data_IF_485307972666
#
_entry.id   IF_485307972666
#
_cell.length_a   1.000
_cell.length_b   1.000
_cell.length_c   1.000
_cell.angle_alpha   90.00
_cell.angle_beta   90.00
_cell.angle_gamma   90.00
#
_symmetry.space_group_name_H-M   'P 1'
#
loop_
_entity.id
_entity.type
_entity.pdbx_description
1 polymer ?
#
# COMPACT_ATOMS: atom_id res chain seq x y z
N UNK A 1 25.78 -16.28 -2.81
CA UNK A 1 26.25 -17.25 -1.51
C UNK A 1 25.92 -16.96 0.14
N UNK A 2 26.04 -16.25 0.61
CA UNK A 2 25.66 -16.29 2.37
C UNK A 2 24.63 -16.61 2.34
N UNK A 3 23.49 -16.30 1.60
CA UNK A 3 21.99 -16.85 2.32
C UNK A 3 21.66 -18.41 1.39
N UNK A 4 22.27 -18.93 0.93
CA UNK A 4 22.59 -20.56 0.29
C UNK A 4 23.26 -21.48 1.25
N UNK A 5 24.05 -20.61 1.51
CA UNK A 5 25.53 -21.25 2.81
C UNK A 5 24.56 -21.85 3.92
N UNK A 6 23.53 -20.75 4.59
CA UNK A 6 22.42 -20.11 5.50
C UNK A 6 21.43 -21.01 6.03
N UNK A 7 20.84 -21.50 4.47
CA UNK A 7 19.84 -22.09 4.01
C UNK A 7 20.18 -24.00 4.04
N UNK A 8 21.38 -24.15 3.71
CA UNK A 8 22.08 -25.65 3.98
C UNK A 8 21.95 -26.16 5.65
N UNK A 9 22.76 -25.03 5.98
CA UNK A 9 23.18 -25.07 7.40
C UNK A 9 21.90 -25.09 8.27
N UNK A 10 21.10 -24.90 7.91
CA UNK A 10 19.40 -24.92 8.44
C UNK A 10 19.19 -26.38 8.43
N UNK A 11 19.64 -26.82 7.21
CA UNK A 11 18.09 -28.04 6.81
C UNK A 11 19.25 -29.52 7.65
N UNK A 12 20.76 -28.97 7.36
CA UNK A 12 21.18 -29.95 8.24
C UNK A 12 21.24 -30.17 9.64
N UNK A 13 20.81 -29.12 10.54
CA UNK A 13 20.63 -29.02 11.67
C UNK A 13 19.28 -29.50 11.94
N UNK A 14 18.03 -29.21 10.81
CA UNK A 14 17.22 -30.01 11.13
C UNK A 14 16.43 -31.21 10.74
N UNK A 15 17.91 -31.79 9.58
CA UNK A 15 18.01 -33.39 9.99
C UNK A 15 18.43 -34.25 11.19
N UNK A 16 19.53 -33.47 11.73
CA UNK A 16 19.93 -34.15 12.85
C UNK A 16 19.18 -33.79 14.06
N UNK A 17 18.05 -32.81 14.12
CA UNK A 17 17.30 -32.87 14.97
C UNK A 17 15.85 -33.83 14.62
N UNK A 18 15.74 -34.08 13.55
CA UNK A 18 15.05 -35.23 13.20
C UNK A 18 15.42 -36.90 13.39
N UNK A 19 16.64 -36.66 13.89
CA UNK A 19 17.30 -37.97 13.53
C UNK A 19 17.60 -38.07 15.17
N UNK A 20 17.59 -37.71 15.86
CA UNK A 20 17.65 -37.70 17.44
C UNK A 20 16.61 -37.92 17.95
N UNK A 21 15.65 -36.87 17.34
CA UNK A 21 14.01 -37.24 17.49
C UNK A 21 13.65 -38.95 17.32
N UNK A 22 13.84 -39.52 16.31
CA UNK A 22 13.60 -40.75 16.38
C UNK A 22 14.51 -41.58 16.80
N UNK A 23 15.48 -41.27 17.22
CA UNK A 23 16.25 -42.43 18.27
C UNK A 23 14.99 -42.20 19.63
N UNK A 24 14.52 -41.20 19.75
CA UNK A 24 13.71 -41.44 21.35
C UNK A 24 12.45 -41.63 21.17
N UNK A 25 11.83 -42.25 19.89
CA UNK A 25 10.71 -42.90 20.15
C UNK A 25 10.53 -44.56 19.69
N UNK A 26 11.20 -45.30 20.73
CA UNK A 26 10.96 -47.08 20.75
C UNK A 26 11.66 -47.69 21.58
N UNK A 27 11.51 -48.22 22.67
CA UNK A 27 11.55 -49.62 23.09
C UNK A 27 13.04 -50.03 23.62
N UNK A 28 13.97 -48.67 24.74
CA UNK A 28 14.86 -49.48 25.37
C UNK A 28 15.00 -49.18 26.78
N UNK A 29 13.70 -48.11 27.34
CA UNK A 29 14.21 -47.39 28.47
C UNK A 29 13.31 -47.91 30.27
N UNK A 30 12.73 -49.29 29.49
CA UNK A 30 11.71 -49.89 30.59
C UNK A 30 12.27 -50.83 31.88
N UNK A 31 13.69 -50.67 31.95
CA UNK A 31 14.55 -51.39 33.07
C UNK A 31 15.90 -50.63 33.87
N UNK A 32 15.56 -49.08 33.73
CA UNK A 32 15.85 -48.45 34.90
C UNK A 32 15.22 -48.29 36.11
N UNK A 33 16.01 -49.21 36.53
CA UNK A 33 15.10 -49.12 38.18
C UNK A 33 15.72 -47.82 38.85
N UNK A 34 14.74 -47.00 39.18
CA UNK A 34 14.33 -45.67 39.94
C UNK A 34 15.12 -45.98 40.70
N UNK A 35 16.26 -45.73 41.20
CA UNK A 35 16.49 -45.45 42.64
C UNK A 35 15.89 -44.13 43.65
N UNK A 36 15.41 -44.87 44.69
CA UNK A 36 14.96 -43.99 45.72
C UNK A 36 15.73 -42.77 45.68
N UNK A 37 15.51 -41.94 45.53
CA UNK A 37 15.94 -40.50 46.54
C UNK A 37 15.90 -40.81 48.17
N UNK A 38 17.08 -40.50 48.75
CA UNK A 38 17.83 -40.04 50.36
C UNK A 38 16.02 -39.67 51.06
N UNK A 39 15.56 -38.63 50.54
CA UNK A 39 14.57 -37.40 51.34
C UNK A 39 13.32 -38.61 50.97
N UNK A 40 12.86 -39.71 50.25
CA UNK A 40 11.43 -40.04 50.74
C UNK A 40 11.78 -41.45 51.72
N UNK A 41 12.77 -41.74 52.03
CA UNK A 41 13.27 -43.40 52.86
C UNK A 41 12.95 -42.33 54.47
N UNK A 42 12.69 -41.14 54.57
CA UNK A 42 12.71 -40.42 56.31
C UNK A 42 11.35 -40.36 56.24
N UNK A 43 10.48 -40.35 55.51
CA UNK A 43 8.76 -40.03 55.35
C UNK A 43 8.21 -41.59 55.62
N UNK A 44 8.43 -42.25 55.20
CA UNK A 44 8.01 -44.05 55.60
C UNK A 44 8.85 -44.35 57.15
N UNK A 45 7.80 -43.91 58.33
CA UNK A 45 8.63 -44.41 59.54
C UNK A 45 8.46 -45.72 60.19
N UNK A 46 9.38 -46.64 59.45
CA UNK A 46 10.20 -48.05 59.75
C UNK A 46 11.69 -48.18 59.70
N UNK A 47 12.33 -47.66 60.67
CA UNK A 47 13.74 -48.23 60.85
C UNK A 47 13.47 -48.18 61.98
N UNK A 48 12.95 -49.74 62.50
CA UNK A 48 13.57 -50.62 62.92
C UNK A 48 14.30 -50.78 64.19
N UNK A 49 14.01 -50.71 65.52
CA UNK A 49 14.66 -50.89 66.26
C UNK A 49 15.27 -52.69 65.97
N UNK A 50 16.25 -52.68 66.37
CA UNK A 50 17.50 -53.89 66.84
C UNK A 50 18.93 -53.49 66.94
N UNK A 51 19.75 -53.65 67.58
CA UNK A 51 21.81 -53.87 67.65
C UNK A 51 21.78 -53.42 68.71
N UNK A 52 22.14 -53.29 70.07
CA UNK A 52 22.48 -54.52 70.43
C UNK A 52 21.91 -55.80 71.99
N UNK A 53 21.38 -56.31 71.71
CA UNK A 53 21.16 -57.08 73.40
C UNK A 53 22.46 -58.33 73.54
N UNK A 54 22.22 -57.80 74.49
CA UNK A 54 23.71 -59.69 74.96
C UNK A 54 24.50 -60.01 74.23
N UNK A 55 25.71 -60.39 74.85
CA UNK A 55 25.81 -61.18 76.33
C UNK A 55 27.63 -60.77 76.88
N UNK A 56 27.58 -61.21 78.30
CA UNK A 56 28.70 -62.02 79.02
C UNK A 56 29.71 -61.21 79.21
N UNK A 57 30.04 -61.28 80.13
CA UNK A 57 30.07 -62.12 81.79
C UNK A 57 30.81 -61.48 82.73
N UNK A 58 29.95 -61.61 84.25
CA UNK A 58 30.25 -62.60 85.39
C UNK A 58 31.61 -61.44 86.18
N UNK A 59 31.61 -61.47 87.20
CA UNK A 59 31.35 -62.17 88.54
C UNK A 59 30.31 -61.68 89.83
N UNK A 60 29.49 -62.77 90.16
CA UNK A 60 29.67 -62.64 91.93
C UNK A 60 31.01 -62.42 92.63
N UNK A 61 30.69 -62.39 94.11
CA UNK A 61 30.42 -63.21 94.97
C UNK A 61 29.94 -62.36 96.29
N UNK A 62 29.04 -63.30 96.99
CA UNK A 62 28.34 -63.30 98.08
C UNK A 62 29.30 -63.28 99.30
N UNK A 63 29.34 -63.29 100.35
CA UNK A 63 28.83 -63.77 101.53
C UNK A 63 28.41 -62.73 102.56
N UNK A 64 27.39 -63.09 103.35
CA UNK A 64 26.78 -62.82 104.66
C UNK A 64 27.28 -64.28 105.58
N UNK A 65 27.84 -63.35 106.92
CA UNK A 65 27.86 -64.82 107.58
C UNK A 65 28.07 -63.27 109.16
N UNK A 66 27.52 -64.24 109.97
CA UNK A 66 27.41 -63.69 111.25
C UNK A 66 28.19 -64.43 112.29
N UNK A 67 28.34 -62.84 113.57
CA UNK A 67 28.87 -63.88 115.10
C UNK A 67 30.64 -64.77 115.35
N UNK A 68 31.03 -63.82 116.02
CA UNK A 68 32.02 -64.47 117.10
C UNK A 68 33.44 -64.73 117.31
N UNK A 69 34.48 -64.01 117.99
CA UNK A 69 35.23 -63.84 119.18
C UNK A 69 37.12 -64.75 117.99
N UNK A 70 37.94 -63.94 118.84
CA UNK A 70 39.54 -64.43 118.77
C UNK A 70 40.17 -65.41 118.34
N UNK A 71 41.44 -64.84 118.05
CA UNK A 71 43.08 -65.06 118.32
C UNK A 71 43.65 -64.77 117.24
N UNK A 72 44.60 -63.90 117.53
CA UNK A 72 45.87 -63.71 117.56
C UNK A 72 46.73 -63.01 116.14
N UNK A 73 47.36 -62.62 115.93
CA UNK A 73 48.75 -61.96 115.56
C UNK A 73 48.95 -61.86 114.23
N UNK A 74 49.56 -60.66 113.37
CA UNK A 74 50.26 -60.21 112.65
C UNK A 74 51.74 -59.91 111.53
N UNK A 75 51.90 -59.04 110.38
CA UNK A 75 51.60 -58.32 109.89
C UNK A 75 51.94 -58.52 108.42
N UNK A 76 52.96 -57.68 107.47
CA UNK A 76 53.02 -56.00 107.15
C UNK A 76 52.97 -56.23 105.63
N UNK A 77 51.99 -54.94 104.95
CA UNK A 77 52.56 -54.47 103.55
C UNK A 77 51.85 -53.09 103.29
N UNK A 78 51.96 -51.93 104.21
CA UNK A 78 50.98 -50.88 104.07
C UNK A 78 51.58 -49.79 102.96
N UNK A 79 52.84 -49.05 103.31
CA UNK A 79 53.54 -47.99 102.59
C UNK A 79 53.78 -47.63 101.05
N UNK A 80 53.94 -48.75 100.39
CA UNK A 80 54.13 -48.97 98.93
C UNK A 80 52.59 -48.46 98.28
N UNK A 81 51.47 -48.77 98.90
CA UNK A 81 49.86 -48.55 98.95
C UNK A 81 49.85 -46.63 98.88
N UNK A 82 50.07 -46.48 99.89
CA UNK A 82 49.91 -45.17 100.25
C UNK A 82 50.51 -44.08 98.84
N UNK A 83 51.81 -44.26 98.58
CA UNK A 83 52.45 -43.48 97.77
C UNK A 83 52.02 -43.65 96.28
N UNK A 84 51.45 -44.77 95.74
CA UNK A 84 50.87 -44.80 94.39
C UNK A 84 49.64 -43.99 94.65
N UNK A 85 48.89 -43.87 95.68
CA UNK A 85 47.55 -42.90 95.40
C UNK A 85 47.98 -42.20 95.68
N UNK A 86 49.34 -41.48 96.23
CA UNK A 86 49.54 -39.85 95.66
C UNK A 86 50.08 -39.74 94.17
N UNK A 87 50.66 -40.56 93.24
CA UNK A 87 51.55 -40.32 92.50
C UNK A 87 49.88 -40.41 91.13
N UNK A 88 48.68 -41.29 91.82
CA UNK A 88 47.38 -41.54 91.10
C UNK A 88 46.60 -40.31 91.02
N UNK A 89 47.04 -39.50 92.55
CA UNK A 89 45.83 -38.38 92.67
C UNK A 89 46.95 -37.01 91.70
N UNK A 90 48.12 -37.00 91.74
CA UNK A 90 48.30 -36.13 90.80
C UNK A 90 48.16 -36.25 89.16
N UNK A 91 48.46 -37.37 89.00
CA UNK A 91 48.09 -37.75 87.32
C UNK A 91 46.89 -37.41 87.45
N UNK A 92 45.62 -37.73 88.26
CA UNK A 92 43.84 -37.54 87.93
C UNK A 92 44.03 -35.93 87.99
N UNK A 93 44.75 -35.09 89.12
CA UNK A 93 44.71 -33.92 88.85
C UNK A 93 45.27 -33.02 87.37
N UNK A 94 46.22 -33.76 86.62
CA UNK A 94 46.75 -33.25 85.39
C UNK A 94 45.37 -33.77 84.34
N UNK A 95 44.92 -34.90 84.29
CA UNK A 95 43.85 -35.32 83.43
C UNK A 95 42.98 -34.69 83.37
N UNK A 96 42.40 -33.89 84.78
CA UNK A 96 40.93 -32.81 84.98
C UNK A 96 41.65 -31.74 84.78
N UNK A 97 42.33 -31.17 84.70
CA UNK A 97 43.00 -30.07 84.21
C UNK A 97 42.83 -30.09 82.15
N UNK A 98 43.25 -31.28 81.93
CA UNK A 98 43.62 -30.96 80.09
C UNK A 98 42.13 -31.23 79.90
N UNK A 99 41.45 -32.42 80.57
CA UNK A 99 39.70 -32.40 80.35
C UNK A 99 39.12 -31.16 79.89
N UNK A 100 39.70 -30.51 81.18
CA UNK A 100 38.93 -28.58 81.13
C UNK A 100 39.23 -28.25 79.97
N UNK A 101 40.90 -27.94 79.70
CA UNK A 101 40.79 -27.37 78.61
C UNK A 101 40.36 -27.66 77.10
N UNK A 102 40.26 -28.97 77.08
CA UNK A 102 39.45 -30.00 75.61
C UNK A 102 38.26 -29.53 75.97
N UNK A 103 37.50 -29.62 76.81
CA UNK A 103 36.22 -28.76 76.48
C UNK A 103 36.15 -27.08 76.76
N UNK A 104 36.64 -26.62 76.68
CA UNK A 104 36.95 -25.39 75.81
C UNK A 104 37.51 -25.13 74.77
N UNK A 105 38.28 -25.73 74.03
CA UNK A 105 38.80 -25.59 72.78
C UNK A 105 37.30 -26.74 72.10
N UNK A 106 36.95 -27.73 72.85
CA UNK A 106 35.57 -27.82 71.81
C UNK A 106 34.58 -26.82 71.70
N UNK A 107 34.12 -26.19 72.78
CA UNK A 107 33.64 -25.07 72.46
C UNK A 107 33.63 -24.06 71.94
N UNK A 108 34.74 -23.74 71.66
CA UNK A 108 35.12 -22.54 71.25
C UNK A 108 35.01 -23.37 69.44
N UNK A 109 35.50 -24.32 69.48
CA UNK A 109 35.39 -24.78 67.95
C UNK A 109 33.73 -25.05 67.00
N UNK A 110 32.81 -25.41 68.66
CA UNK A 110 31.38 -25.75 68.08
C UNK A 110 30.94 -23.81 67.78
N UNK A 111 31.31 -23.16 68.60
CA UNK A 111 31.36 -21.93 68.24
C UNK A 111 31.23 -20.69 66.76
N UNK A 112 32.74 -21.15 66.70
CA UNK A 112 33.19 -20.98 64.81
C UNK A 112 32.35 -21.62 63.85
N UNK A 113 32.40 -23.08 64.60
CA UNK A 113 31.26 -24.07 63.36
C UNK A 113 29.51 -23.32 63.25
N UNK A 114 28.94 -22.84 64.27
CA UNK A 114 27.96 -22.33 64.85
C UNK A 114 27.84 -20.90 63.32
N UNK A 115 29.21 -20.31 64.10
CA UNK A 115 29.16 -18.73 62.68
C UNK A 115 29.94 -18.90 61.38
N UNK A 116 30.18 -20.09 60.77
CA UNK A 116 30.58 -20.41 59.42
C UNK A 116 29.21 -21.06 59.52
N UNK A 117 28.22 -21.69 59.92
CA UNK A 117 27.01 -22.10 59.04
C UNK A 117 26.43 -20.57 58.89
N UNK A 118 26.77 -19.92 57.40
CA UNK A 118 25.27 -18.92 57.51
C UNK A 118 24.25 -19.46 56.99
N UNK A 119 24.13 -20.56 57.31
CA UNK A 119 22.08 -21.54 57.05
C UNK A 119 21.36 -20.36 56.73
N UNK A 120 21.42 -19.35 57.87
CA UNK A 120 20.12 -18.34 57.79
C UNK A 120 20.30 -17.24 56.46
N UNK A 121 21.30 -17.04 56.27
CA UNK A 121 21.80 -15.77 55.12
C UNK A 121 21.52 -16.95 53.84
N UNK A 122 21.58 -18.33 53.57
CA UNK A 122 21.60 -19.40 52.46
C UNK A 122 20.34 -19.62 52.11
N UNK A 123 19.41 -19.70 53.34
CA UNK A 123 17.91 -19.94 53.22
C UNK A 123 17.15 -18.27 53.24
N UNK A 124 17.98 -17.32 53.06
CA UNK A 124 17.24 -15.83 52.64
C UNK A 124 17.44 -15.88 51.42
N UNK A 125 18.71 -16.10 50.65
CA UNK A 125 19.14 -15.89 49.52
C UNK A 125 18.23 -16.97 48.87
N UNK A 126 18.06 -18.18 49.05
CA UNK A 126 17.05 -18.71 48.57
C UNK A 126 15.36 -18.43 48.63
N UNK A 127 15.27 -17.69 49.03
CA UNK A 127 13.79 -16.91 49.48
C UNK A 127 14.02 -15.92 48.59
N UNK A 128 15.10 -15.39 48.13
CA UNK A 128 15.03 -14.30 47.11
C UNK A 128 15.08 -14.29 45.91
N UNK A 129 15.76 -15.65 45.64
CA UNK A 129 16.09 -16.08 44.37
C UNK A 129 14.76 -16.62 44.23
N UNK A 130 13.51 -17.42 44.74
CA UNK A 130 12.69 -18.03 44.47
C UNK A 130 11.69 -16.63 44.34
N UNK A 131 11.27 -15.42 44.88
CA UNK A 131 11.01 -14.70 44.75
C UNK A 131 11.43 -14.16 43.41
N UNK A 132 12.47 -14.19 43.00
CA UNK A 132 12.49 -13.51 41.41
C UNK A 132 11.92 -14.79 40.42
N UNK A 133 12.35 -15.82 40.72
CA UNK A 133 12.31 -16.75 39.42
C UNK A 133 10.05 -16.41 39.26
N UNK A 134 9.92 -16.59 40.27
CA UNK A 134 8.22 -16.16 40.50
C UNK A 134 7.82 -15.27 39.69
N UNK A 135 8.63 -13.68 39.76
CA UNK A 135 8.03 -12.57 38.90
C UNK A 135 9.23 -12.53 37.74
N UNK A 136 9.80 -13.11 37.22
CA UNK A 136 10.34 -13.77 36.00
C UNK A 136 9.38 -14.23 35.29
N UNK A 137 8.58 -15.77 35.77
CA UNK A 137 7.57 -16.50 35.57
C UNK A 137 6.37 -15.35 35.64
N UNK A 138 6.25 -14.71 36.07
CA UNK A 138 5.04 -13.35 35.84
C UNK A 138 5.12 -12.75 34.95
N UNK A 139 6.06 -12.04 34.77
CA UNK A 139 6.93 -11.35 33.34
C UNK A 139 6.50 -11.67 32.13
N UNK A 140 6.81 -13.29 31.81
CA UNK A 140 7.14 -13.96 31.06
C UNK A 140 5.67 -14.66 30.33
N UNK A 141 4.65 -14.78 31.52
CA UNK A 141 3.36 -15.27 30.95
C UNK A 141 2.65 -13.82 30.29
N UNK A 142 2.90 -12.60 31.18
CA UNK A 142 2.12 -11.00 30.81
C UNK A 142 2.56 -11.04 29.34
N UNK A 143 4.48 -10.97 29.19
CA UNK A 143 4.60 -10.83 27.77
C UNK A 143 4.37 -11.96 26.72
N UNK A 144 4.14 -12.92 26.46
CA UNK A 144 3.55 -14.41 25.90
C UNK A 144 1.91 -14.18 25.71
N UNK A 145 1.27 -13.74 26.79
CA UNK A 145 -0.35 -13.65 27.16
C UNK A 145 -0.77 -12.29 25.57
N UNK A 146 0.46 -11.09 25.74
CA UNK A 146 0.06 -10.19 25.25
C UNK A 146 0.67 -10.07 23.76
N UNK A 147 1.71 -10.69 24.03
CA UNK A 147 2.24 -10.74 22.16
C UNK A 147 1.51 -11.59 21.55
N UNK A 148 1.01 -12.80 21.87
CA UNK A 148 0.31 -14.04 20.93
C UNK A 148 -1.03 -12.97 20.77
N UNK A 149 -2.11 -12.76 21.81
CA UNK A 149 -3.60 -11.98 21.34
C UNK A 149 -3.06 -10.74 20.82
N UNK A 150 -2.04 -9.72 20.54
CA UNK A 150 -1.98 -9.12 20.05
C UNK A 150 -1.79 -9.03 18.40
N UNK A 151 -0.92 -10.11 18.70
CA UNK A 151 -0.43 -10.51 17.14
C UNK A 151 -1.49 -11.14 16.44
N UNK A 152 -1.88 -11.81 16.83
CA UNK A 152 -3.11 -12.94 16.56
C UNK A 152 -4.31 -11.85 15.86
N UNK A 153 -4.82 -11.12 16.76
CA UNK A 153 -5.59 -9.75 16.46
C UNK A 153 -5.16 -8.92 15.41
N UNK A 154 -4.24 -8.56 15.36
CA UNK A 154 -3.69 -7.76 14.21
C UNK A 154 -3.57 -8.78 12.71
N UNK A 155 -3.19 -9.83 12.91
CA UNK A 155 -3.19 -10.66 11.62
C UNK A 155 -4.57 -10.97 10.97
N UNK A 156 -5.18 -11.47 12.18
CA UNK A 156 -6.90 -11.63 11.47
C UNK A 156 -7.70 -10.52 10.85
N UNK A 157 -7.15 -9.07 11.57
CA UNK A 157 -7.73 -7.87 11.09
C UNK A 157 -6.84 -7.94 9.58
N UNK A 158 -5.55 -8.35 9.26
CA UNK A 158 -5.36 -7.78 7.93
C UNK A 158 -5.96 -8.86 7.03
N UNK A 159 -5.92 -10.28 7.56
CA UNK A 159 -6.53 -10.81 6.53
C UNK A 159 -8.05 -10.60 6.11
N UNK A 160 -9.00 -10.42 7.31
CA UNK A 160 -10.65 -9.33 6.98
C UNK A 160 -10.31 -8.38 6.43
N UNK A 161 -9.43 -7.32 6.25
CA UNK A 161 -9.00 -6.27 5.61
C UNK A 161 -8.25 -6.46 3.80
N UNK A 162 -7.61 -8.06 3.74
CA UNK A 162 -7.02 -8.36 2.23
C UNK A 162 -8.85 -8.77 1.83
N UNK A 163 -9.21 -9.85 2.32
CA UNK A 163 -10.73 -10.37 1.85
C UNK A 163 -11.75 -9.21 1.46
N UNK A 164 -11.89 -7.99 2.23
CA UNK A 164 -13.11 -6.93 1.82
C UNK A 164 -12.41 -6.40 0.29
N UNK A 165 -10.88 -6.18 0.40
CA UNK A 165 -10.07 -5.50 -0.89
C UNK A 165 -10.18 -6.28 -1.82
N UNK A 166 -10.36 -6.97 -1.62
CA UNK A 166 -10.21 -8.70 -3.19
C UNK A 166 -11.95 -8.51 -3.46
N UNK A 167 -12.53 -8.29 -2.30
CA UNK A 167 -14.09 -8.12 -3.10
C UNK A 167 -14.43 -6.66 -3.81
N UNK A 168 -14.42 -5.91 -2.90
CA UNK A 168 -14.04 -4.53 -3.53
C UNK A 168 -13.55 -4.46 -5.23
N UNK A 169 -12.33 -5.03 -5.31
CA UNK A 169 -11.65 -4.70 -6.75
C UNK A 169 -12.68 -5.63 -7.28
N UNK A 170 -13.11 -6.64 -7.09
CA UNK A 170 -14.13 -7.73 -7.86
C UNK A 170 -15.07 -7.65 -8.50
N UNK A 171 -15.98 -6.36 -7.55
CA UNK A 171 -17.21 -5.40 -7.59
C UNK A 171 -16.68 -4.41 -8.30
N UNK A 172 -15.84 -3.66 -8.22
CA UNK A 172 -15.25 -2.69 -9.25
C UNK A 172 -15.14 -2.93 -10.44
N UNK A 173 -14.19 -4.67 -10.89
CA UNK A 173 -14.18 -5.01 -11.55
C UNK A 173 -15.33 -5.02 -12.72
N UNK A 174 -16.26 -6.01 -12.17
CA UNK A 174 -17.55 -6.54 -12.85
C UNK A 174 -18.51 -5.38 -13.37
N UNK A 175 -18.37 -4.00 -12.08
CA UNK A 175 -19.09 -3.09 -12.56
C UNK A 175 -19.05 -2.11 -13.71
N UNK A 176 -17.48 -1.80 -13.73
CA UNK A 176 -16.78 -1.63 -15.22
C UNK A 176 -17.17 -2.22 -16.46
N UNK A 177 -16.85 -4.18 -16.30
CA UNK A 177 -17.23 -4.36 -17.45
C UNK A 177 -18.87 -4.35 -17.80
N UNK A 178 -19.94 -4.36 -16.67
CA UNK A 178 -21.43 -4.18 -16.98
C UNK A 178 -21.12 -2.48 -17.16
N UNK A 179 -20.72 -1.02 -17.07
CA UNK A 179 -20.56 -0.15 -18.10
C UNK A 179 -20.06 -0.18 -19.01
N UNK A 180 -19.27 -1.08 -19.60
CA UNK A 180 -18.68 -0.90 -20.93
C UNK A 180 -19.99 -1.73 -21.79
N UNK A 181 -20.39 -2.58 -21.13
CA UNK A 181 -21.56 -3.37 -22.12
C UNK A 181 -22.96 -3.15 -22.07
N UNK A 182 -23.02 -1.62 -20.95
CA UNK A 182 -24.36 -0.92 -21.29
C UNK A 182 -24.09 0.26 -22.57
N UNK A 183 -22.82 1.28 -21.91
CA UNK A 183 -22.45 2.27 -23.07
C UNK A 183 -22.37 1.89 -24.26
N UNK A 184 -21.55 0.43 -24.69
CA UNK A 184 -21.69 -0.02 -25.98
C UNK A 184 -23.41 -0.80 -26.34
N UNK A 185 -24.03 -1.07 -25.83
CA UNK A 185 -25.45 -1.10 -26.18
C UNK A 185 -26.03 -0.43 -26.58
N UNK A 186 -25.75 0.88 -26.09
CA UNK A 186 -26.12 2.20 -26.39
C UNK A 186 -25.76 3.00 -27.43
N UNK A 187 -24.65 2.78 -27.72
CA UNK A 187 -23.72 3.26 -28.72
C UNK A 187 -24.55 2.32 -30.24
N UNK A 188 -24.36 0.99 -29.63
CA UNK A 188 -25.01 0.45 -31.06
C UNK A 188 -26.86 1.04 -31.58
N UNK A 189 -27.19 1.21 -29.96
CA UNK A 189 -28.70 1.65 -30.25
C UNK A 189 -28.85 3.08 -30.69
N UNK A 190 -27.94 3.79 -30.46
CA UNK A 190 -27.89 5.42 -31.15
C UNK A 190 -27.18 5.47 -33.16
N UNK A 191 -26.87 4.66 -33.02
CA UNK A 191 -26.13 4.35 -34.18
C UNK A 191 -27.98 3.65 -35.19
N UNK A 192 -28.15 2.21 -34.75
CA UNK A 192 -29.43 2.10 -35.33
C UNK A 192 -30.76 3.50 -35.56
N UNK A 193 -30.74 4.07 -34.09
CA UNK A 193 -31.30 5.27 -34.38
C UNK A 193 -31.27 6.02 -35.41
N UNK A 194 -30.04 6.56 -35.64
CA UNK A 194 -29.57 7.38 -36.86
C UNK A 194 -29.53 7.01 -38.11
N UNK A 195 -29.86 5.12 -38.37
CA UNK A 195 -29.96 4.87 -39.90
C UNK A 195 -31.23 5.02 -39.75
N UNK A 196 -32.68 4.63 -38.81
CA UNK A 196 -33.60 4.70 -39.24
C UNK A 196 -34.11 6.37 -39.18
N UNK A 197 -33.55 7.10 -38.63
CA UNK A 197 -33.96 8.66 -38.80
C UNK A 197 -33.65 9.06 -40.46
N UNK A 198 -32.21 8.58 -40.87
CA UNK A 198 -31.97 8.82 -42.45
C UNK A 198 -32.94 8.25 -43.16
N UNK A 199 -33.35 6.79 -42.54
CA UNK A 199 -34.27 6.17 -44.07
C UNK A 199 -35.72 6.85 -43.71
N UNK A 200 -36.21 7.21 -42.69
CA UNK A 200 -37.63 8.22 -42.57
C UNK A 200 -37.52 9.94 -42.62
N UNK A 201 -36.39 10.39 -43.23
CA UNK A 201 -35.83 11.52 -44.29
C UNK A 201 -36.30 10.96 -45.21
N UNK A 202 -35.39 10.03 -45.74
CA UNK A 202 -35.43 9.41 -47.42
C UNK A 202 -36.61 9.06 -47.84
N UNK A 203 -37.41 8.39 -46.96
CA UNK A 203 -38.84 7.87 -47.22
C UNK A 203 -39.56 9.23 -47.25
N UNK A 204 -39.90 10.26 -46.70
CA UNK A 204 -40.41 12.03 -46.64
C UNK A 204 -40.03 12.30 -47.58
N UNK A 205 -38.58 12.69 -47.94
CA UNK A 205 -38.02 13.54 -49.64
C UNK A 205 -39.00 12.15 -50.76
N UNK A 206 -38.63 10.79 -50.69
CA UNK A 206 -39.49 10.26 -51.67
C UNK A 206 -40.89 10.80 -51.98
N UNK A 207 -41.49 10.92 -50.93
CA UNK A 207 -43.22 10.79 -50.79
C UNK A 207 -43.60 12.62 -51.16
N UNK A 208 -42.79 13.45 -50.88
CA UNK A 208 -42.50 14.70 -51.39
C UNK A 208 -42.08 15.02 -52.86
N UNK A 209 -41.02 13.92 -53.20
CA UNK A 209 -41.08 14.14 -54.31
C UNK A 209 -41.74 13.47 -55.60
N UNK A 210 -42.52 12.69 -55.09
CA UNK A 210 -43.68 11.75 -55.67
C UNK A 210 -45.09 12.88 -55.60
N UNK A 211 -45.24 13.18 -54.51
CA UNK A 211 -46.11 13.81 -54.47
C UNK A 211 -46.74 14.80 -55.54
N UNK A 212 -47.85 14.81 -56.62
CA UNK A 212 -47.74 15.95 -57.68
C UNK A 212 -47.84 17.36 -57.25
N UNK A 213 -48.25 17.36 -55.74
CA UNK A 213 -49.00 19.21 -55.48
C UNK A 213 -47.33 19.64 -54.94
N UNK A 214 -46.48 18.94 -54.27
CA UNK A 214 -45.40 19.59 -53.94
C UNK A 214 -44.45 19.23 -54.65
N UNK A 215 -44.33 18.27 -55.59
CA UNK A 215 -43.33 18.39 -56.79
C UNK A 215 -43.46 19.58 -57.73
N UNK A 216 -45.03 20.28 -58.35
CA UNK A 216 -45.25 21.12 -58.79
C UNK A 216 -44.62 22.69 -57.94
N UNK A 217 -44.65 22.81 -56.70
CA UNK A 217 -44.04 23.84 -55.61
C UNK A 217 -42.61 23.87 -55.75
N UNK A 218 -42.18 22.37 -55.42
CA UNK A 218 -40.87 22.19 -55.39
C UNK A 218 -39.99 22.56 -56.38
N UNK A 219 -40.33 22.11 -57.95
CA UNK A 219 -40.42 22.20 -59.22
C UNK A 219 -40.30 24.29 -59.60
N UNK A 220 -41.14 25.06 -58.95
CA UNK A 220 -41.14 26.38 -58.67
C UNK A 220 -40.38 27.20 -58.12
N UNK A 221 -40.11 26.42 -56.83
CA UNK A 221 -38.94 26.76 -55.75
C UNK A 221 -37.99 26.86 -56.45
N UNK A 222 -37.13 25.46 -56.71
CA UNK A 222 -36.10 25.34 -57.63
C UNK A 222 -35.84 26.83 -58.29
N UNK A 223 -36.47 27.07 -59.45
CA UNK A 223 -36.68 28.02 -60.61
C UNK A 223 -36.78 29.31 -59.92
N UNK A 224 -37.24 29.75 -58.84
CA UNK A 224 -37.21 30.87 -58.12
C UNK A 224 -36.05 31.11 -57.53
N UNK A 225 -35.50 29.58 -56.67
CA UNK A 225 -33.39 29.71 -56.13
C UNK A 225 -32.82 30.11 -57.04
N UNK A 226 -32.83 29.43 -58.25
CA UNK A 226 -32.09 29.68 -59.41
C UNK A 226 -31.50 31.23 -59.94
N UNK A 227 -33.22 31.23 -60.43
CA UNK A 227 -33.04 32.91 -60.72
C UNK A 227 -32.45 33.89 -59.78
N UNK A 228 -33.06 33.91 -58.33
CA UNK A 228 -32.54 34.32 -57.12
C UNK A 228 -31.06 34.27 -57.01
N UNK A 229 -30.21 33.47 -57.87
CA UNK A 229 -28.58 32.93 -57.45
C UNK A 229 -28.38 33.65 -58.52
N UNK A 230 -28.57 33.54 -59.42
CA UNK A 230 -28.10 34.14 -60.85
C UNK A 230 -28.20 35.66 -60.72
N UNK A 231 -29.44 36.42 -60.06
CA UNK A 231 -29.48 37.43 -60.01
C UNK A 231 -28.42 38.38 -58.65
N UNK A 232 -28.38 37.48 -57.92
CA UNK A 232 -27.12 37.59 -56.92
C UNK A 232 -26.14 37.76 -57.87
N UNK A 233 -24.90 36.64 -58.58
CA UNK A 233 -23.98 36.63 -58.76
C UNK A 233 -24.29 37.68 -60.37
N UNK A 234 -25.15 38.22 -60.97
CA UNK A 234 -24.76 39.19 -61.80
C UNK A 234 -24.94 40.62 -60.97
N UNK A 235 -25.63 41.15 -59.93
CA UNK A 235 -25.23 42.07 -59.10
C UNK A 235 -24.03 42.07 -58.82
N UNK A 236 -23.51 40.46 -58.29
CA UNK A 236 -22.02 40.77 -57.71
C UNK A 236 -21.05 40.94 -58.43
N UNK A 237 -21.24 40.92 -59.44
CA UNK A 237 -20.25 40.63 -60.73
C UNK A 237 -20.44 42.44 -61.26
N UNK A 238 -21.44 43.16 -61.01
CA UNK A 238 -21.39 44.50 -62.20
C UNK A 238 -21.18 45.70 -60.84
N UNK A 239 -20.99 44.94 -59.16
CA UNK A 239 -20.62 45.81 -58.08
C UNK A 239 -19.09 45.79 -58.48
N UNK A 240 -18.26 44.86 -58.59
CA UNK A 240 -16.81 44.51 -58.59
C UNK A 240 -16.24 45.33 -60.14
N UNK A 241 -17.09 45.22 -61.38
CA UNK A 241 -16.74 45.94 -62.31
C UNK A 241 -16.94 47.60 -61.80
N UNK A 242 -17.51 47.91 -61.25
CA UNK A 242 -18.14 49.17 -60.92
C UNK A 242 -17.12 49.61 -60.34
N UNK A 243 -16.78 48.89 -58.91
CA UNK A 243 -15.96 49.58 -57.88
C UNK A 243 -14.00 49.18 -58.52
N UNK A 244 -13.77 48.35 -59.43
CA UNK A 244 -12.45 48.42 -60.49
C UNK A 244 -12.47 49.39 -61.39
N UNK A 245 -13.96 50.40 -61.74
CA UNK A 245 -13.83 51.54 -62.47
C UNK A 245 -13.70 52.78 -61.79
N UNK A 246 -14.57 52.67 -61.13
CA UNK A 246 -14.21 53.90 -59.74
C UNK A 246 -12.51 54.04 -59.66
N UNK A 247 -12.08 52.77 -59.37
CA UNK A 247 -10.09 52.72 -58.75
C UNK A 247 -9.46 53.45 -59.78
N UNK A 248 -9.58 53.08 -61.16
CA UNK A 248 -9.32 53.45 -62.29
C UNK A 248 -9.53 54.78 -62.37
N UNK A 249 -10.48 55.33 -62.18
CA UNK A 249 -10.88 57.09 -62.58
C UNK A 249 -9.96 57.91 -61.50
N UNK A 250 -10.35 57.09 -60.26
CA UNK A 250 -9.49 57.76 -58.75
C UNK A 250 -7.80 58.06 -59.59
N UNK A 251 -7.58 56.64 -59.87
CA UNK A 251 -5.71 56.67 -60.05
C UNK A 251 -5.43 57.19 -61.36
N UNK A 252 -6.06 57.25 -62.48
CA UNK A 252 -5.91 58.68 -63.11
C UNK A 252 -6.38 60.04 -62.90
N UNK A 253 -7.25 60.30 -62.04
CA UNK A 253 -7.13 61.79 -61.17
C UNK A 253 -6.22 62.31 -60.30
N UNK A 254 -6.34 61.18 -59.78
CA UNK A 254 -4.22 61.41 -58.72
C UNK A 254 -3.50 61.88 -59.20
N UNK A 255 -2.94 61.04 -60.47
CA UNK A 255 -2.07 60.81 -61.56
C UNK A 255 -1.93 62.34 -62.20
N UNK A 256 -3.22 62.95 -62.78
CA UNK A 256 -3.26 64.25 -63.52
C UNK A 256 -3.16 65.18 -62.34
N UNK A 257 -3.07 65.25 -61.16
CA UNK A 257 -3.09 66.04 -60.06
C UNK A 257 -1.29 66.34 -59.75
N UNK A 258 -0.90 65.16 -59.25
CA UNK A 258 0.40 64.71 -59.00
C UNK A 258 1.30 65.34 -59.93
N UNK A 259 0.87 65.36 -61.47
CA UNK A 259 1.40 66.19 -62.64
C UNK A 259 1.51 67.26 -62.70
N UNK A 260 0.17 68.25 -62.27
CA UNK A 260 0.12 69.61 -62.03
C UNK A 260 0.97 69.94 -60.99
N UNK A 261 1.04 69.40 -59.81
CA UNK A 261 1.76 69.30 -58.75
C UNK A 261 3.03 69.48 -59.07
N UNK A 262 3.38 68.31 -59.72
CA UNK A 262 5.24 68.34 -60.01
C UNK A 262 5.68 69.42 -61.31
N UNK A 263 4.82 69.86 -62.31
CA UNK A 263 4.76 70.90 -63.20
C UNK A 263 4.87 72.19 -61.96
N UNK A 264 4.30 72.87 -61.25
CA UNK A 264 4.67 73.85 -59.87
C UNK A 264 5.50 74.06 -59.75
N UNK A 265 5.97 72.68 -59.15
CA UNK A 265 7.18 72.68 -57.95
C UNK A 265 8.63 72.60 -58.98
N UNK A 266 8.73 72.16 -60.30
CA UNK A 266 9.39 72.36 -61.34
C UNK A 266 9.42 73.46 -61.65
N UNK A 267 8.35 74.39 -62.25
CA UNK A 267 8.39 75.85 -62.50
C UNK A 267 9.37 76.64 -61.43
N UNK A 268 8.88 76.11 -60.13
CA UNK A 268 8.78 77.55 -58.93
C UNK A 268 7.84 77.85 -59.06
N UNK A 269 7.15 78.38 -57.65
CA UNK A 269 6.44 79.40 -57.84
C UNK A 269 6.52 80.75 -57.34
N UNK A 270 6.24 81.61 -57.85
CA UNK A 270 6.76 83.19 -58.23
C UNK A 270 6.00 83.95 -57.42
N UNK A 271 4.78 83.08 -57.26
CA UNK A 271 3.79 84.54 -56.47
C UNK A 271 2.62 83.29 -55.86
N UNK A 272 1.85 84.39 -55.06
CA UNK A 272 0.61 84.04 -53.82
C UNK A 272 -0.17 83.07 -54.66
N UNK A 273 -0.77 83.66 -55.59
CA UNK A 273 -1.66 82.96 -56.67
C UNK A 273 -0.86 80.92 -56.98
N UNK A 274 0.02 81.56 -57.60
CA UNK A 274 0.57 79.88 -57.62
C UNK A 274 0.95 78.87 -56.70
N UNK A 275 0.88 79.53 -55.28
CA UNK A 275 1.43 79.01 -54.28
C UNK A 275 0.09 78.61 -53.74
N UNK A 276 -1.39 79.63 -53.66
CA UNK A 276 -2.80 78.96 -53.18
C UNK A 276 -3.14 77.82 -54.53
N UNK A 277 -2.84 78.04 -55.82
CA UNK A 277 -3.40 76.99 -56.33
C UNK A 277 -2.50 75.75 -56.69
N UNK A 278 -0.98 75.87 -55.45
CA UNK A 278 -0.82 74.39 -55.63
C UNK A 278 -1.26 73.70 -54.34
N UNK A 279 -1.26 74.41 -53.42
CA UNK A 279 -1.99 74.01 -51.91
C UNK A 279 -3.77 73.76 -52.28
N UNK A 280 -4.37 74.04 -53.24
CA UNK A 280 -5.04 74.00 -53.24
C UNK A 280 -5.49 72.19 -54.17
N UNK A 281 -4.57 72.33 -55.38
CA UNK A 281 -4.18 71.05 -56.03
C UNK A 281 -3.88 69.82 -54.96
N UNK A 282 -3.27 70.24 -54.02
CA UNK A 282 -2.37 69.25 -52.88
C UNK A 282 -3.91 68.76 -51.99
N UNK A 283 -4.63 69.33 -50.93
CA UNK A 283 -6.03 69.07 -50.79
C UNK A 283 -6.64 68.92 -51.33
N UNK A 284 -6.71 68.73 -53.00
CA UNK A 284 -7.87 68.07 -53.70
C UNK A 284 -7.16 66.17 -54.28
N UNK A 285 -6.06 66.50 -54.26
CA UNK A 285 -5.07 64.96 -54.02
C UNK A 285 -4.96 64.73 -52.88
N UNK A 286 -4.92 64.81 -51.83
CA UNK A 286 -5.44 63.92 -50.74
C UNK A 286 -6.71 63.15 -50.59
N UNK A 287 -8.00 64.80 -51.10
CA UNK A 287 -9.23 64.30 -51.00
C UNK A 287 -9.12 63.02 -51.92
N UNK A 288 -8.57 63.02 -52.95
CA UNK A 288 -8.61 62.08 -53.85
C UNK A 288 -8.27 60.40 -53.62
N UNK A 289 -7.16 60.47 -52.81
CA UNK A 289 -6.24 59.81 -52.23
C UNK A 289 -7.26 59.01 -51.02
N UNK A 290 -7.89 59.93 -50.02
CA UNK A 290 -8.62 58.94 -49.23
C UNK A 290 -9.88 58.52 -49.70
N UNK A 291 -10.51 59.02 -50.86
CA UNK A 291 -11.20 58.50 -51.44
C UNK A 291 -11.01 56.64 -52.40
N UNK A 292 -10.20 57.13 -53.05
CA UNK A 292 -9.16 55.96 -53.34
C UNK A 292 -9.38 54.72 -52.23
N UNK A 293 -8.67 55.04 -51.27
CA UNK A 293 -8.29 54.42 -49.67
C UNK A 293 -9.31 53.57 -49.60
N UNK A 294 -10.99 54.28 -49.78
CA UNK A 294 -12.27 53.57 -49.02
C UNK A 294 -12.62 52.84 -50.06
N UNK A 295 -12.39 52.79 -51.60
CA UNK A 295 -12.86 52.06 -52.31
C UNK A 295 -12.04 50.83 -52.71
N UNK A 296 -10.70 51.01 -52.29
CA UNK A 296 -9.79 49.75 -52.61
C UNK A 296 -10.37 48.86 -50.90
N UNK A 297 -10.49 49.26 -49.76
CA UNK A 297 -11.15 49.12 -49.07
C UNK A 297 -12.53 48.01 -49.15
N UNK A 298 -13.47 48.44 -50.09
CA UNK A 298 -14.36 47.81 -50.20
C UNK A 298 -14.40 46.94 -51.45
N UNK A 299 -13.43 47.13 -52.14
CA UNK A 299 -13.05 45.77 -53.09
C UNK A 299 -12.09 44.41 -52.71
N UNK A 300 -11.52 45.08 -51.39
CA UNK A 300 -11.13 43.87 -50.37
C UNK A 300 -12.32 43.25 -49.62
N UNK A 301 -13.79 44.14 -49.43
CA UNK A 301 -14.82 43.44 -48.56
C UNK A 301 -15.34 42.49 -49.68
N UNK A 302 -16.20 42.85 -51.14
CA UNK A 302 -16.01 42.32 -52.04
C UNK A 302 -15.59 41.31 -52.36
N UNK A 303 -14.22 41.31 -52.27
CA UNK A 303 -13.51 39.60 -52.83
C UNK A 303 -13.18 38.69 -51.45
N UNK A 304 -13.76 39.38 -50.18
CA UNK A 304 -13.99 38.03 -49.19
C UNK A 304 -15.23 38.03 -48.76
N UNK A 305 -16.13 39.12 -49.09
CA UNK A 305 -17.55 37.55 -49.39
C UNK A 305 -17.84 37.50 -50.52
N UNK A 306 -17.16 37.08 -51.82
CA UNK A 306 -16.60 36.04 -52.45
C UNK A 306 -16.39 34.56 -52.27
N UNK A 307 -14.56 35.46 -51.52
CA UNK A 307 -13.83 33.71 -50.79
C UNK A 307 -15.23 32.81 -49.67
N UNK A 308 -15.97 33.84 -48.92
CA UNK A 308 -16.63 33.28 -47.86
C UNK A 308 -17.63 32.22 -48.44
N UNK A 309 -18.43 33.34 -49.58
CA UNK A 309 -19.66 32.24 -50.65
C UNK A 309 -19.01 31.09 -51.08
N UNK A 310 -18.10 31.18 -51.55
CA UNK A 310 -17.41 29.40 -52.14
C UNK A 310 -16.97 29.14 -50.59
N UNK A 311 -15.98 29.21 -49.54
CA UNK A 311 -15.85 28.86 -48.19
C UNK A 311 -17.47 27.76 -47.92
N UNK A 312 -18.46 28.66 -47.53
CA UNK A 312 -19.46 28.20 -46.99
C UNK A 312 -20.48 27.63 -48.40
N UNK A 313 -20.00 27.40 -49.95
CA UNK A 313 -20.70 26.50 -50.35
C UNK A 313 -19.76 25.04 -50.54
N UNK A 314 -18.97 25.07 -50.31
CA UNK A 314 -18.09 24.06 -49.81
C UNK A 314 -18.57 23.05 -48.70
N UNK A 315 -18.63 23.98 -47.49
CA UNK A 315 -19.17 23.66 -46.34
C UNK A 315 -20.57 23.15 -46.60
N UNK A 316 -21.06 23.60 -47.24
CA UNK A 316 -22.41 23.13 -47.45
C UNK A 316 -22.68 21.42 -48.08
N UNK A 317 -21.57 21.26 -49.26
CA UNK A 317 -21.26 20.02 -49.55
C UNK A 317 -20.50 19.16 -48.76
N UNK A 318 -20.22 19.63 -47.30
CA UNK A 318 -19.98 18.84 -46.15
C UNK A 318 -20.88 18.87 -44.95
N UNK A 319 -21.96 19.39 -45.00
CA UNK A 319 -22.70 19.66 -44.28
C UNK A 319 -23.92 20.02 -44.76
N UNK A 320 -24.31 19.30 -45.62
CA UNK A 320 -26.05 18.99 -46.16
C UNK A 320 -26.94 19.89 -44.78
N UNK A 321 -27.42 20.60 -44.96
CA UNK A 321 -28.60 21.41 -44.31
C UNK A 321 -29.85 20.54 -44.99
N UNK A 322 -30.75 19.74 -44.32
CA UNK A 322 -31.63 19.41 -44.54
C UNK A 322 -32.44 20.38 -45.73
N UNK A 323 -32.28 19.58 -47.26
CA UNK A 323 -33.67 19.90 -48.18
C UNK A 323 -33.31 18.56 -49.08
N UNK A 324 -34.42 18.37 -49.42
CA UNK A 324 -34.15 17.44 -50.99
C UNK A 324 -33.38 17.52 -51.91
N UNK A 325 -32.11 16.86 -51.97
CA UNK A 325 -31.21 16.48 -52.71
C UNK A 325 -31.47 15.16 -53.92
N UNK A 326 -31.91 15.56 -54.99
CA UNK A 326 -32.01 14.47 -55.89
C UNK A 326 -31.17 13.04 -55.51
N UNK A 327 -32.11 11.66 -55.26
CA UNK A 327 -30.92 10.81 -55.48
C UNK A 327 -30.22 10.39 -56.98
N UNK A 328 -29.37 9.87 -57.47
CA UNK A 328 -28.69 9.20 -58.33
C UNK A 328 -27.25 9.37 -58.53
N UNK A 329 -26.54 10.60 -58.02
CA UNK A 329 -25.01 10.22 -58.43
C UNK A 329 -24.01 9.89 -57.27
N UNK A 330 -24.84 8.45 -56.23
CA UNK A 330 -23.72 7.72 -55.45
C UNK A 330 -24.34 6.35 -55.39
N UNK A 331 -24.54 6.01 -56.09
CA UNK A 331 -24.35 4.20 -56.58
C UNK A 331 -23.01 3.79 -57.20
N UNK A 332 -22.11 4.09 -56.44
CA UNK A 332 -20.65 4.09 -57.16
C UNK A 332 -19.46 3.25 -55.61
N UNK A 333 -20.08 2.82 -54.79
CA UNK A 333 -18.65 2.25 -54.31
C UNK A 333 -19.81 0.73 -53.55
N UNK A 334 -20.16 -0.35 -54.27
CA UNK A 334 -20.39 -1.46 -53.90
C UNK A 334 -18.83 -2.03 -53.38
N UNK A 335 -18.79 -1.96 -51.93
CA UNK A 335 -17.96 -3.18 -51.73
C UNK A 335 -18.41 -4.35 -50.83
N UNK A 336 -18.33 -5.64 -51.84
CA UNK A 336 -19.17 -6.75 -51.05
C UNK A 336 -19.20 -7.22 -49.55
N UNK A 337 -20.04 -7.60 -48.87
CA UNK A 337 -20.22 -8.75 -47.72
C UNK A 337 -21.45 -9.16 -47.88
N UNK A 338 -21.73 -10.39 -48.60
CA UNK A 338 -23.37 -11.22 -48.94
C UNK A 338 -23.76 -11.56 -47.10
N UNK A 339 -25.13 -11.18 -46.92
CA UNK A 339 -25.60 -12.45 -46.05
C UNK A 339 -27.11 -12.32 -46.83
N UNK A 340 -27.54 -13.27 -47.10
CA UNK A 340 -29.06 -13.42 -47.20
C UNK A 340 -29.86 -13.67 -46.25
N UNK A 341 -30.90 -12.75 -46.54
CA UNK A 341 -32.04 -13.45 -45.69
C UNK A 341 -33.14 -13.73 -46.67
N UNK A 342 -33.66 -14.86 -46.57
CA UNK A 342 -34.70 -15.10 -47.47
C UNK A 342 -35.94 -14.67 -47.65
N UNK A 343 -36.66 -14.20 -48.41
CA UNK A 343 -38.08 -13.71 -48.94
C UNK A 343 -39.15 -14.54 -48.99
N UNK A 344 -39.64 -14.60 -47.63
CA UNK A 344 -40.92 -15.55 -47.42
C UNK A 344 -41.51 -14.53 -45.76
N UNK A 345 -42.46 -14.07 -46.17
CA UNK A 345 -43.91 -14.22 -46.26
C UNK A 345 -44.57 -13.10 -47.08
N UNK A 346 -45.67 -13.42 -47.88
CA UNK A 346 -46.72 -12.43 -48.39
C UNK A 346 -47.41 -11.29 -47.12
#
# INVERSE_FOLDING_TARGET
MKVIDLEIELNESSLILSEVLKISDGRELSEVKRSKSYFELQKSGKVVDRLDKRRFSRSYNDLDMVTYDRSGNDPPNVHKLSRKISDLSKEIGIKNSKIIEQQRCISILEEALRENNNIAEFEQLLAVVRSKDERINELEQIINKKGTTTADYRDNRILELEDALKESFLIATEREKVFYEEEQRRIETLKKMKKMEQRIRSLQNASALNCETCTSVLKRFKQLECSLQRCKAMRDAALRQLSRVIQDILECSITEKDSQIAELEVKGVLDENETAKCDALKIERDRLLNRLKTENERILELQREEYQAHMNQEECHTRVPVDITLADDVIAVCDDNEEDIPATVL
#
